data_IF_055148167166
#
_entry.id   IF_055148167166
#
_cell.length_a   1.000
_cell.length_b   1.000
_cell.length_c   1.000
_cell.angle_alpha   90.00
_cell.angle_beta   90.00
_cell.angle_gamma   90.00
#
_symmetry.space_group_name_H-M   'P 1'
#
loop_
_entity.id
_entity.type
_entity.pdbx_description
1 polymer ?
#
# COMPACT_ATOMS: atom_id res chain seq x y z
N UNK A 1 20.06 3.80 -3.65
CA UNK A 1 18.97 3.56 -3.86
C UNK A 1 18.26 4.69 -4.16
N UNK A 2 17.44 4.99 -5.10
CA UNK A 2 17.28 5.82 -5.59
C UNK A 2 15.76 5.77 -5.89
N UNK A 3 14.36 6.73 -6.31
CA UNK A 3 13.09 6.59 -6.73
C UNK A 3 13.19 6.43 -8.01
N UNK A 4 12.34 4.98 -8.23
CA UNK A 4 11.78 4.05 -9.65
C UNK A 4 11.14 4.33 -10.23
N UNK A 5 10.13 4.47 -9.39
CA UNK A 5 8.80 4.48 -10.02
C UNK A 5 7.31 5.14 -9.20
N UNK A 6 6.31 4.69 -9.59
CA UNK A 6 4.98 4.95 -8.30
C UNK A 6 3.84 4.07 -8.23
N UNK A 7 3.33 4.09 -7.51
CA UNK A 7 2.06 3.69 -7.83
C UNK A 7 0.66 3.90 -7.27
N UNK A 8 -0.54 3.62 -7.76
CA UNK A 8 -1.70 3.87 -6.98
C UNK A 8 -2.83 3.03 -7.53
N UNK A 9 -4.01 3.05 -6.77
CA UNK A 9 -5.10 2.21 -6.43
C UNK A 9 -6.24 2.62 -7.76
N UNK A 10 -7.05 1.33 -8.54
CA UNK A 10 -8.03 1.54 -8.95
C UNK A 10 -9.08 0.69 -8.21
N UNK A 11 -10.13 1.26 -7.69
CA UNK A 11 -11.42 1.03 -6.26
C UNK A 11 -11.91 0.41 -7.80
N UNK A 12 -12.74 -0.90 -7.93
CA UNK A 12 -14.17 -1.11 -8.59
C UNK A 12 -13.86 -0.95 -9.99
N UNK A 13 -12.57 -0.21 -10.58
CA UNK A 13 -12.30 -0.66 -11.93
C UNK A 13 -11.10 -1.07 -12.04
N UNK A 14 -10.77 -1.16 -13.51
CA UNK A 14 -10.06 -2.32 -14.24
C UNK A 14 -8.36 -1.60 -14.06
N UNK A 15 -7.57 -3.16 -14.33
CA UNK A 15 -6.13 -2.87 -13.98
C UNK A 15 -5.91 -1.64 -15.07
N UNK A 16 -6.14 -1.47 -15.86
CA UNK A 16 -5.81 -0.95 -17.02
C UNK A 16 -5.66 0.25 -17.08
N UNK A 17 -4.33 1.00 -17.44
CA UNK A 17 -4.45 2.86 -16.87
C UNK A 17 -4.95 3.63 -17.69
N UNK A 18 -5.93 4.45 -17.32
CA UNK A 18 -6.46 5.65 -17.81
C UNK A 18 -5.40 6.55 -18.73
N UNK A 19 -6.31 7.26 -19.94
CA UNK A 19 -5.30 8.00 -20.88
C UNK A 19 -4.24 9.36 -20.15
N UNK A 20 -4.95 9.64 -18.49
CA UNK A 20 -4.84 10.16 -17.67
C UNK A 20 -3.46 9.78 -16.87
N UNK A 21 -3.54 8.35 -16.17
CA UNK A 21 -2.40 7.60 -15.95
C UNK A 21 -1.19 7.49 -17.21
N UNK A 22 -1.76 7.14 -18.23
CA UNK A 22 -0.02 7.48 -19.25
C UNK A 22 0.11 9.03 -19.47
N UNK A 23 -0.32 9.45 -19.56
CA UNK A 23 0.44 11.12 -19.57
C UNK A 23 0.77 11.50 -18.35
N UNK A 24 0.44 11.34 -17.53
CA UNK A 24 0.89 11.05 -15.49
C UNK A 24 2.12 10.74 -16.06
N UNK A 25 2.07 9.62 -16.61
CA UNK A 25 3.62 8.53 -16.25
C UNK A 25 4.59 9.30 -17.75
N UNK A 26 4.15 9.51 -18.90
CA UNK A 26 4.89 10.42 -19.98
C UNK A 26 5.55 11.32 -18.89
N UNK A 27 5.11 12.21 -18.63
CA UNK A 27 5.47 13.50 -17.77
C UNK A 27 6.47 13.33 -16.57
N UNK A 28 6.59 11.63 -15.69
CA UNK A 28 7.23 11.41 -14.89
C UNK A 28 9.06 11.09 -16.05
N UNK A 29 8.34 10.27 -17.08
CA UNK A 29 9.51 10.10 -18.09
C UNK A 29 10.00 11.04 -18.66
N UNK A 30 10.07 12.18 -18.77
CA UNK A 30 10.34 13.41 -18.75
C UNK A 30 11.60 13.46 -18.00
N UNK A 31 11.20 13.32 -15.97
CA UNK A 31 12.37 13.45 -15.74
C UNK A 31 13.11 12.41 -15.65
N UNK A 32 12.93 10.85 -15.98
CA UNK A 32 13.78 9.80 -15.43
C UNK A 32 12.78 9.06 -16.62
N UNK A 33 13.70 7.94 -17.53
CA UNK A 33 13.65 7.35 -18.25
C UNK A 33 13.03 6.04 -18.12
N UNK A 34 13.93 5.90 -17.09
CA UNK A 34 13.54 4.60 -16.54
C UNK A 34 12.39 4.56 -15.56
N UNK A 35 12.07 5.40 -14.97
CA UNK A 35 10.83 5.88 -14.21
C UNK A 35 9.82 4.95 -14.60
N UNK A 36 8.51 4.05 -13.82
CA UNK A 36 8.04 3.11 -13.99
C UNK A 36 6.64 3.10 -13.52
N UNK A 37 5.47 3.09 -13.74
CA UNK A 37 3.75 3.17 -13.04
C UNK A 37 3.60 1.79 -12.91
N UNK A 38 2.83 1.46 -11.84
CA UNK A 38 2.39 0.17 -11.04
C UNK A 38 0.69 0.98 -10.86
N UNK A 39 -0.18 -0.15 -11.43
CA UNK A 39 -1.79 0.09 -10.97
C UNK A 39 -2.40 -1.40 -10.13
N UNK A 40 -2.72 -1.22 -8.75
CA UNK A 40 -3.48 -2.02 -8.57
C UNK A 40 -5.00 -2.05 -8.30
N UNK A 41 -5.80 -2.80 -8.79
CA UNK A 41 -7.33 -3.06 -9.13
C UNK A 41 -7.97 -3.71 -7.81
N UNK A 42 -8.30 -3.25 -7.02
CA UNK A 42 -9.18 -3.56 -5.94
C UNK A 42 -10.80 -3.49 -5.47
N UNK A 43 -11.16 -4.86 -4.65
CA UNK A 43 -12.21 -5.11 -4.54
C UNK A 43 -13.33 -5.42 -6.70
N UNK A 44 -12.51 -6.09 -6.85
CA UNK A 44 -13.19 -6.77 -8.56
C UNK A 44 -13.79 -7.94 -7.72
N UNK A 45 -15.66 -7.63 -7.72
CA UNK A 45 -16.79 -8.67 -7.14
C UNK A 45 -17.06 -9.01 -8.63
N UNK A 46 -17.16 -10.68 -8.96
CA UNK A 46 -18.07 -10.91 -9.83
C UNK A 46 -19.37 -11.49 -9.14
N UNK A 47 -20.37 -10.67 -9.18
CA UNK A 47 -21.44 -10.85 -7.99
C UNK A 47 -22.54 -12.35 -8.82
N UNK A 48 -21.73 -12.77 -10.30
CA UNK A 48 -23.17 -14.54 -10.42
C UNK A 48 -21.52 -15.45 -9.50
N UNK A 49 -20.68 -15.21 -9.70
CA UNK A 49 -19.53 -16.47 -9.37
C UNK A 49 -19.58 -16.23 -7.93
N UNK A 50 -19.07 -15.08 -6.83
CA UNK A 50 -19.28 -14.48 -5.61
C UNK A 50 -17.56 -14.84 -5.46
N UNK A 51 -16.50 -14.29 -6.78
CA UNK A 51 -15.43 -13.98 -6.65
C UNK A 51 -14.42 -13.10 -6.80
N UNK A 52 -14.07 -12.92 -5.76
CA UNK A 52 -13.05 -11.52 -5.05
C UNK A 52 -11.86 -11.48 -5.99
N UNK A 53 -11.25 -10.73 -6.75
CA UNK A 53 -10.50 -10.38 -7.36
C UNK A 53 -9.72 -8.64 -7.36
N UNK A 54 -7.77 -9.76 -7.05
CA UNK A 54 -6.81 -8.14 -6.68
C UNK A 54 -6.13 -8.04 -8.24
N UNK A 55 -5.87 -7.72 -9.18
CA UNK A 55 -4.98 -7.61 -10.14
C UNK A 55 -4.07 -6.31 -10.36
N UNK A 56 -2.33 -6.83 -10.53
CA UNK A 56 -2.01 -5.54 -10.76
C UNK A 56 -1.12 -5.41 -11.99
N UNK A 57 -0.57 -4.40 -12.67
CA UNK A 57 0.09 -4.32 -13.46
C UNK A 57 1.15 -3.22 -13.37
N UNK A 58 2.04 -3.24 -14.81
CA UNK A 58 3.47 -2.33 -14.37
C UNK A 58 3.43 -1.67 -16.07
N UNK A 59 3.76 -0.70 -16.14
CA UNK A 59 3.45 0.02 -17.13
C UNK A 59 4.52 0.99 -17.52
N UNK A 60 4.60 1.55 -19.03
CA UNK A 60 5.35 2.88 -19.07
C UNK A 60 4.70 3.55 -19.97
N UNK A 61 5.11 4.95 -20.73
CA UNK A 61 4.34 5.58 -21.77
C UNK A 61 5.43 5.77 -22.77
N UNK A 62 5.19 5.85 -24.24
CA UNK A 62 5.18 5.94 -25.60
C UNK A 62 5.01 6.94 -26.43
N UNK A 63 5.71 7.77 -27.16
CA UNK A 63 5.03 8.45 -27.71
C UNK A 63 4.75 8.17 -29.42
N UNK A 64 3.58 8.07 -29.60
CA UNK A 64 2.55 7.48 -31.01
C UNK A 64 3.13 7.61 -31.75
N UNK A 65 3.30 6.92 -32.85
CA UNK A 65 4.18 7.65 -33.81
C UNK A 65 3.47 8.24 -34.95
N UNK A 66 2.40 8.57 -34.89
CA UNK A 66 1.81 9.31 -35.62
C UNK A 66 0.85 10.78 -34.90
N UNK A 67 1.48 10.46 -34.20
CA UNK A 67 0.86 11.62 -33.16
C UNK A 67 1.33 12.16 -32.14
N UNK A 68 1.18 13.56 -31.23
CA UNK A 68 1.21 14.09 -30.21
C UNK A 68 1.08 13.19 -29.09
N UNK A 69 0.21 12.39 -28.98
CA UNK A 69 -0.69 11.33 -28.06
C UNK A 69 0.72 10.44 -27.39
N UNK A 70 0.51 10.08 -26.26
CA UNK A 70 1.28 9.16 -25.68
C UNK A 70 0.18 7.40 -25.88
N UNK A 71 0.83 6.54 -25.59
CA UNK A 71 0.30 5.15 -25.78
C UNK A 71 1.25 4.17 -24.65
N UNK A 72 0.35 3.34 -24.10
CA UNK A 72 0.80 2.63 -22.77
C UNK A 72 1.78 1.57 -23.46
N UNK A 73 2.92 1.10 -22.75
CA UNK A 73 3.61 -0.35 -23.09
C UNK A 73 3.64 -0.77 -21.83
N UNK A 74 3.27 -2.27 -22.02
CA UNK A 74 3.26 -3.07 -20.83
C UNK A 74 4.96 -3.45 -20.68
N UNK A 75 5.31 -3.66 -19.15
CA UNK A 75 6.54 -3.82 -18.56
C UNK A 75 6.02 -5.06 -17.68
N UNK A 76 7.13 -6.17 -18.15
CA UNK A 76 7.20 -7.62 -17.52
C UNK A 76 7.46 -7.52 -16.20
N UNK A 77 6.74 -7.71 -15.30
CA UNK A 77 6.65 -7.35 -13.46
C UNK A 77 6.74 -9.01 -12.57
N UNK A 78 8.07 -9.19 -11.81
CA UNK A 78 8.07 -10.43 -11.28
C UNK A 78 8.08 -10.08 -9.73
N UNK A 79 7.59 -10.88 -8.67
CA UNK A 79 7.48 -10.79 -7.54
C UNK A 79 8.29 -11.33 -7.16
N UNK A 80 9.69 -10.96 -6.35
CA UNK A 80 10.90 -11.95 -6.07
C UNK A 80 10.31 -12.53 -4.68
N UNK A 81 10.60 -13.77 -4.43
CA UNK A 81 9.87 -14.00 -3.15
C UNK A 81 11.32 -13.39 -1.71
N UNK A 82 10.80 -13.34 -0.97
CA UNK A 82 11.39 -12.52 0.41
C UNK A 82 10.99 -13.39 1.57
N UNK A 83 11.64 -13.91 2.48
CA UNK A 83 11.13 -14.78 3.09
C UNK A 83 10.64 -13.82 5.15
N UNK A 84 11.13 -13.18 5.12
CA UNK A 84 10.97 -12.40 6.15
C UNK A 84 10.67 -10.88 5.93
N UNK A 85 10.17 -9.95 6.53
CA UNK A 85 9.71 -8.11 6.26
C UNK A 85 10.85 -7.46 6.85
N UNK A 86 11.34 -6.89 6.08
CA UNK A 86 12.30 -6.18 6.53
C UNK A 86 12.05 -4.92 7.19
N UNK A 87 13.19 -4.11 8.03
CA UNK A 87 13.04 -3.08 8.42
C UNK A 87 11.84 -2.03 7.90
N UNK A 88 12.70 -1.63 6.90
CA UNK A 88 12.12 -0.02 5.85
C UNK A 88 10.49 -0.44 5.53
N UNK A 89 10.16 -1.88 5.28
CA UNK A 89 8.68 -2.16 4.72
C UNK A 89 7.99 -2.08 5.58
N UNK A 90 8.38 -2.79 7.31
CA UNK A 90 7.56 -2.49 8.52
C UNK A 90 7.05 -1.23 8.99
N UNK A 91 8.34 -0.47 8.52
CA UNK A 91 8.20 1.28 9.29
C UNK A 91 7.08 1.80 8.34
N UNK A 92 7.38 2.09 7.07
CA UNK A 92 6.75 2.33 6.30
C UNK A 92 5.25 1.88 6.11
N UNK A 93 5.12 0.58 6.15
CA UNK A 93 3.62 -0.12 6.37
C UNK A 93 3.06 0.60 7.84
N UNK A 94 3.81 1.16 9.40
CA UNK A 94 3.06 1.88 9.87
C UNK A 94 3.11 3.34 10.33
N UNK A 95 3.23 3.48 8.91
CA UNK A 95 2.92 5.33 8.78
C UNK A 95 1.81 5.35 8.15
N UNK A 96 0.77 4.38 7.66
CA UNK A 96 -0.10 4.49 7.55
C UNK A 96 -1.62 5.21 8.33
N UNK A 97 -1.49 4.50 9.62
CA UNK A 97 -2.47 5.17 10.43
C UNK A 97 -2.34 6.84 10.47
N UNK A 98 -0.63 7.15 10.87
CA UNK A 98 -0.37 8.19 10.96
C UNK A 98 -0.71 8.97 9.91
N UNK A 99 -0.62 9.14 8.75
CA UNK A 99 -0.75 10.00 7.14
C UNK A 99 -2.35 10.00 7.44
N UNK A 100 -3.17 9.07 7.85
CA UNK A 100 -4.72 9.56 7.92
C UNK A 100 -4.93 10.13 8.99
N UNK A 101 -4.66 9.69 10.48
CA UNK A 101 -4.53 11.31 11.13
C UNK A 101 -4.51 12.22 11.02
N UNK A 102 -2.76 12.12 10.79
CA UNK A 102 -2.54 13.65 10.11
C UNK A 102 -3.39 14.23 9.29
N UNK A 103 -4.23 13.74 8.15
CA UNK A 103 -5.00 14.71 6.67
C UNK A 103 -6.62 14.91 7.95
N UNK A 104 -6.29 14.23 8.82
CA UNK A 104 -7.79 14.69 9.19
C UNK A 104 -7.80 15.87 10.75
N UNK A 105 -6.44 15.81 10.87
CA UNK A 105 -5.94 16.71 11.79
C UNK A 105 -6.04 18.16 10.67
N UNK A 106 -5.24 17.98 9.60
CA UNK A 106 -5.10 19.22 8.86
C UNK A 106 -6.15 19.62 8.79
N UNK A 107 -7.28 19.06 8.27
CA UNK A 107 -8.66 19.24 7.58
C UNK A 107 -9.53 19.99 8.67
N UNK A 108 -9.25 19.65 10.31
CA UNK A 108 -9.85 19.95 11.35
C UNK A 108 -9.20 20.90 11.76
N UNK A 109 -7.92 21.46 11.90
CA UNK A 109 -7.08 23.01 11.86
C UNK A 109 -7.52 23.89 10.83
N UNK A 110 -7.46 23.27 9.71
CA UNK A 110 -8.42 24.81 8.94
C UNK A 110 -9.97 24.64 8.82
N UNK A 111 -10.75 24.09 9.24
CA UNK A 111 -11.71 24.41 9.53
C UNK A 111 -11.82 25.00 11.27
N UNK A 112 -11.21 24.88 12.19
CA UNK A 112 -10.87 25.18 13.73
C UNK A 112 -10.30 26.95 13.36
N UNK A 113 -9.37 27.51 12.28
CA UNK A 113 -9.34 28.79 11.90
C UNK A 113 -10.05 29.88 11.43
N UNK A 114 -11.29 29.24 11.20
CA UNK A 114 -12.21 29.76 11.11
C UNK A 114 -12.88 30.84 12.16
N UNK A 115 -12.65 31.84 12.71
CA UNK A 115 -13.08 32.39 14.21
C UNK A 115 -14.42 32.86 13.95
N UNK A 116 -15.16 33.21 13.09
CA UNK A 116 -16.59 32.79 12.69
C UNK A 116 -17.55 32.40 12.79
N UNK A 117 -16.94 30.96 13.14
CA UNK A 117 -17.80 29.55 13.44
C UNK A 117 -18.69 30.17 14.71
N UNK A 118 -19.91 30.03 14.85
CA UNK A 118 -20.65 29.46 16.17
C UNK A 118 -20.17 28.38 16.75
N UNK A 119 -20.53 28.47 18.31
CA UNK A 119 -20.39 27.19 19.03
C UNK A 119 -21.17 26.17 18.53
N UNK A 120 -22.09 25.98 17.92
CA UNK A 120 -22.56 24.88 17.34
C UNK A 120 -22.38 24.29 16.61
N UNK A 121 -21.68 24.79 15.79
CA UNK A 121 -21.14 24.48 14.43
C UNK A 121 -19.75 23.81 14.86
N UNK A 122 -19.10 24.67 16.30
CA UNK A 122 -17.45 24.06 16.35
C UNK A 122 -18.10 22.38 16.93
N UNK A 123 -18.67 22.86 17.75
CA UNK A 123 -19.38 21.29 18.23
C UNK A 123 -19.49 20.39 17.67
N UNK A 124 -20.56 20.55 16.49
CA UNK A 124 -20.52 19.28 15.20
C UNK A 124 -19.51 18.89 14.48
N UNK A 125 -18.58 20.12 14.52
CA UNK A 125 -17.57 19.72 13.88
C UNK A 125 -16.34 18.85 14.67
N UNK A 126 -15.90 19.08 15.85
CA UNK A 126 -15.75 18.16 16.61
C UNK A 126 -16.20 16.41 16.98
N UNK A 127 -17.76 16.81 16.70
CA UNK A 127 -17.97 15.64 17.11
C UNK A 127 -17.74 14.53 15.47
N UNK A 128 -17.95 15.36 14.51
CA UNK A 128 -17.17 14.50 13.16
C UNK A 128 -16.32 14.03 12.64
N UNK A 129 -15.26 14.87 13.49
CA UNK A 129 -13.62 14.73 13.57
C UNK A 129 -13.23 13.22 14.73
N UNK A 130 -14.15 13.44 15.82
CA UNK A 130 -14.18 12.49 16.67
C UNK A 130 -14.46 10.62 15.76
N UNK A 131 -15.69 10.78 15.30
CA UNK A 131 -16.10 10.21 14.38
C UNK A 131 -15.16 9.73 13.46
N UNK A 132 -14.64 10.26 12.93
CA UNK A 132 -13.69 10.00 11.94
C UNK A 132 -11.84 8.85 12.39
N UNK A 133 -11.52 9.84 13.56
CA UNK A 133 -10.65 9.10 14.12
C UNK A 133 -11.07 7.64 14.53
N UNK A 134 -12.22 7.62 14.98
CA UNK A 134 -13.09 6.38 15.93
C UNK A 134 -12.83 5.61 14.69
N UNK A 135 -13.58 5.70 13.43
CA UNK A 135 -13.85 4.68 12.11
C UNK A 135 -12.61 4.34 11.94
N UNK A 136 -11.33 5.10 11.63
CA UNK A 136 -9.80 5.35 11.32
C UNK A 136 -9.49 3.88 12.42
N UNK A 137 -9.12 4.09 13.25
CA UNK A 137 -8.51 3.35 14.52
C UNK A 137 -9.43 1.76 14.21
N UNK A 138 -10.81 2.00 14.39
CA UNK A 138 -11.72 0.54 13.89
C UNK A 138 -11.21 -0.44 12.70
N UNK A 139 -11.12 0.59 11.73
CA UNK A 139 -10.77 0.01 10.50
C UNK A 139 -9.41 -0.28 10.12
N UNK A 140 -8.52 0.53 10.52
CA UNK A 140 -7.10 0.30 10.16
C UNK A 140 -6.03 0.07 11.25
N UNK A 141 -5.96 0.67 12.18
CA UNK A 141 -5.07 0.66 13.21
C UNK A 141 -5.28 -0.39 14.27
N UNK A 142 -6.89 -1.06 14.51
CA UNK A 142 -6.66 -2.21 15.21
C UNK A 142 -6.74 -3.43 14.93
N UNK A 143 -6.72 -3.27 13.04
CA UNK A 143 -6.82 -4.53 12.39
C UNK A 143 -4.69 -5.04 12.06
N UNK A 144 -4.37 -3.96 11.87
CA UNK A 144 -2.85 -3.63 11.78
C UNK A 144 -2.09 -4.04 13.32
N UNK A 145 -2.84 -3.72 13.94
CA UNK A 145 -2.34 -4.22 14.98
C UNK A 145 -2.33 -5.72 16.06
N UNK A 146 -3.69 -5.71 15.32
CA UNK A 146 -3.74 -7.66 16.06
C UNK A 146 -2.94 -8.72 14.35
N UNK A 147 -3.01 -7.90 13.45
CA UNK A 147 -2.12 -8.69 12.72
C UNK A 147 -0.12 -8.81 12.80
N UNK A 148 0.35 -7.77 12.97
CA UNK A 148 1.50 -7.60 14.09
C UNK A 148 1.53 -8.39 15.60
N UNK A 149 0.38 -8.44 16.05
CA UNK A 149 0.61 -9.54 17.16
C UNK A 149 1.03 -10.86 16.77
N UNK A 150 -0.51 -11.48 15.79
CA UNK A 150 -0.01 -12.65 15.33
C UNK A 150 0.93 -12.87 14.37
N UNK A 151 1.55 -11.99 13.87
CA UNK A 151 2.84 -12.13 13.65
C UNK A 151 3.99 -12.54 13.98
N UNK A 152 4.29 -11.71 15.29
CA UNK A 152 4.89 -11.71 16.68
C UNK A 152 4.88 -13.49 16.62
N UNK A 153 3.94 -13.73 17.26
CA UNK A 153 3.63 -15.27 17.94
C UNK A 153 3.96 -16.83 17.00
N UNK A 154 3.28 -15.78 15.59
CA UNK A 154 3.97 -16.90 14.37
C UNK A 154 5.59 -17.15 14.37
N UNK A 155 6.21 -16.00 14.40
CA UNK A 155 7.75 -15.74 14.34
C UNK A 155 8.46 -16.24 15.53
N UNK A 156 7.82 -16.34 16.70
CA UNK A 156 8.14 -16.98 18.02
C UNK A 156 7.98 -18.61 17.56
N UNK A 157 7.11 -19.11 16.93
CA UNK A 157 6.64 -20.20 16.92
C UNK A 157 7.51 -20.84 16.40
N UNK A 158 7.93 -20.18 14.67
CA UNK A 158 8.88 -20.53 13.74
C UNK A 158 10.69 -20.80 14.20
N UNK A 159 10.96 -20.00 15.16
CA UNK A 159 11.89 -19.45 15.82
C UNK A 159 12.08 -21.04 16.73
N UNK A 160 11.45 -21.86 17.27
CA UNK A 160 11.50 -22.73 18.00
C UNK A 160 11.39 -24.27 17.04
N UNK A 161 10.92 -24.00 16.12
CA UNK A 161 10.85 -25.25 14.99
C UNK A 161 12.30 -24.87 14.51
N UNK A 162 12.57 -24.05 14.00
CA UNK A 162 14.27 -23.75 13.51
C UNK A 162 15.64 -23.98 13.99
N UNK A 163 15.34 -24.27 15.56
CA UNK A 163 16.13 -24.09 16.33
C UNK A 163 16.32 -25.62 16.63
N UNK A 164 14.84 -26.24 16.53
CA UNK A 164 15.20 -27.90 17.02
C UNK A 164 15.85 -28.36 15.46
N UNK A 165 15.58 -28.23 14.02
CA UNK A 165 15.80 -27.81 13.04
C UNK A 165 17.41 -28.50 12.82
N UNK A 166 17.88 -27.11 13.23
CA UNK A 166 19.12 -27.27 13.70
C UNK A 166 19.57 -27.70 14.18
N UNK A 167 19.23 -28.47 16.01
CA UNK A 167 20.02 -29.28 16.41
C UNK A 167 20.03 -30.48 16.05
N UNK A 168 19.09 -31.22 15.00
CA UNK A 168 18.52 -32.43 14.35
C UNK A 168 20.21 -33.04 13.60
N UNK A 169 19.88 -31.55 12.65
CA UNK A 169 20.78 -31.43 11.57
C UNK A 169 22.40 -31.73 12.00
N UNK A 170 22.20 -30.78 13.42
CA UNK A 170 23.79 -30.91 13.60
C UNK A 170 24.56 -32.39 14.48
N UNK A 171 23.44 -32.77 15.03
CA UNK A 171 23.35 -34.26 15.65
C UNK A 171 23.61 -35.43 14.02
N UNK A 172 22.89 -35.14 12.82
CA UNK A 172 23.18 -35.88 11.60
C UNK A 172 24.25 -35.59 11.02
N UNK A 173 25.23 -34.76 11.09
CA UNK A 173 26.24 -34.20 10.56
C UNK A 173 26.97 -34.57 11.03
N UNK A 174 27.31 -34.58 12.62
CA UNK A 174 28.55 -35.37 13.71
C UNK A 174 28.31 -36.68 13.86
N UNK A 175 27.30 -37.51 13.05
CA UNK A 175 27.28 -38.63 13.00
C UNK A 175 27.86 -39.48 12.01
N UNK A 176 28.06 -38.43 10.63
CA UNK A 176 28.95 -39.07 9.40
C UNK A 176 30.32 -38.64 9.43
N UNK A 177 31.40 -37.95 10.75
CA UNK A 177 32.25 -37.77 10.51
C UNK A 177 32.62 -38.79 11.88
#
# INVERSE_FOLDING_TARGET
MRVVGWYHSHPHITVWPSHVDVRTQAMYQMMDQGFVGLIFSCFIEDKNTKTGRILYTCFQSIQAQKSSEYERIEIPIHVVPHETIGKVCLESAVELPKILCQEEQDAYRRIHSLTHLDSVTKIHNGSVFTKNLCSQMSAISGPLLQWLEDRLQQNKQRVLELQQEKEQLLEELAALE
#
